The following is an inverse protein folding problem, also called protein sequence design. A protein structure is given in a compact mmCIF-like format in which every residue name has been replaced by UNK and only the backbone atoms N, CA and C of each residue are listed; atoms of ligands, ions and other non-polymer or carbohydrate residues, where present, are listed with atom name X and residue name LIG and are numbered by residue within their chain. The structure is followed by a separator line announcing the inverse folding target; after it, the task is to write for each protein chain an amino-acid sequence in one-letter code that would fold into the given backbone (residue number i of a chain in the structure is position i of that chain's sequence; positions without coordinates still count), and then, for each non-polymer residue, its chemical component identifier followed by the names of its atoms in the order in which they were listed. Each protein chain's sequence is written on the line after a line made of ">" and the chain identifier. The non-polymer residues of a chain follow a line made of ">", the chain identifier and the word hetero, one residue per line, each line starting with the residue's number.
data_IF_356023810977
#
_entry.id   IF_356023810977
#
_cell.length_a   1.000
_cell.length_b   1.000
_cell.length_c   1.000
_cell.angle_alpha   90.00
_cell.angle_beta   90.00
_cell.angle_gamma   90.00
#
_symmetry.space_group_name_H-M   'P 1'
#
loop_
_entity.id
_entity.type
_entity.pdbx_description
1 polymer ?
#
# COMPACT_ATOMS: atom_id res chain seq x y z
N UNK A 1 -21.07 -17.46 -0.98
CA UNK A 1 -21.54 -17.06 -2.54
C UNK A 1 -19.74 -16.91 -3.11
N UNK A 2 -19.31 -17.65 -3.66
CA UNK A 2 -18.19 -17.56 -4.20
C UNK A 2 -17.96 -15.87 -5.26
N UNK A 3 -17.31 -15.26 -5.15
CA UNK A 3 -16.95 -14.17 -5.76
C UNK A 3 -15.91 -14.03 -6.77
N UNK A 4 -15.81 -14.86 -7.77
CA UNK A 4 -15.01 -15.05 -8.84
C UNK A 4 -15.07 -13.87 -9.97
N UNK A 5 -14.93 -12.66 -9.45
CA UNK A 5 -14.60 -11.63 -10.34
C UNK A 5 -13.85 -10.84 -10.34
N UNK A 6 -13.08 -11.90 -12.03
CA UNK A 6 -12.14 -11.38 -12.26
C UNK A 6 -11.92 -10.36 -12.78
N UNK A 7 -11.10 -9.35 -11.90
CA UNK A 7 -10.42 -7.65 -12.25
C UNK A 7 -9.35 -7.50 -13.44
N UNK A 8 -10.27 -6.71 -14.30
CA UNK A 8 -9.31 -6.71 -15.62
C UNK A 8 -8.51 -5.17 -15.29
N UNK A 9 -7.33 -4.66 -15.96
CA UNK A 9 -6.78 -3.44 -15.31
C UNK A 9 -8.11 -2.44 -16.35
N UNK A 10 -8.13 -1.31 -16.40
CA UNK A 10 -8.95 -0.59 -17.38
C UNK A 10 -7.70 0.02 -18.03
N UNK A 11 -7.52 -0.16 -19.09
CA UNK A 11 -6.15 0.27 -20.31
C UNK A 11 -7.53 0.63 -21.37
N UNK A 12 -7.16 1.26 -22.08
CA UNK A 12 -7.90 2.28 -23.17
C UNK A 12 -7.70 1.56 -24.01
N UNK A 13 -9.11 1.01 -24.65
CA UNK A 13 -9.55 -0.13 -25.90
C UNK A 13 -8.84 -0.08 -27.46
N UNK A 14 -7.98 1.06 -27.33
CA UNK A 14 -7.11 1.28 -28.24
C UNK A 14 -5.79 0.72 -28.30
N UNK A 15 -4.90 0.58 -26.78
CA UNK A 15 -3.86 -0.03 -26.70
C UNK A 15 -4.03 -1.60 -26.14
N UNK A 16 -5.35 -1.86 -26.07
CA UNK A 16 -5.25 -3.08 -25.93
C UNK A 16 -5.64 -4.48 -27.11
N UNK A 17 -4.40 -5.14 -26.62
CA UNK A 17 -3.91 -6.90 -28.35
C UNK A 17 -5.68 -6.83 -28.38
N UNK A 18 -5.47 -6.84 -29.84
CA UNK A 18 -7.06 -8.20 -30.07
C UNK A 18 -6.30 -9.44 -31.11
N UNK A 19 -6.92 -10.40 -30.67
CA UNK A 19 -6.50 -11.20 -31.93
C UNK A 19 -7.06 -10.55 -33.19
N UNK A 20 -6.06 -11.20 -34.52
CA UNK A 20 -5.84 -10.77 -35.43
C UNK A 20 -5.12 -9.33 -36.34
N UNK A 21 -5.20 -8.41 -34.95
CA UNK A 21 -3.96 -7.31 -34.91
C UNK A 21 -2.80 -7.96 -35.78
N UNK A 22 -2.34 -6.96 -36.70
CA UNK A 22 -1.09 -7.00 -37.50
C UNK A 22 0.00 -6.38 -37.59
N UNK A 23 1.18 -6.53 -37.74
CA UNK A 23 2.34 -5.66 -37.50
C UNK A 23 3.31 -6.00 -38.29
N UNK A 24 4.22 -5.22 -39.03
CA UNK A 24 5.22 -5.66 -39.60
C UNK A 24 6.61 -5.74 -39.42
N UNK A 25 6.51 -6.22 -38.01
CA UNK A 25 7.76 -6.45 -37.29
C UNK A 25 7.81 -6.93 -35.83
N UNK A 26 8.48 -7.62 -35.77
CA UNK A 26 8.29 -7.98 -34.22
C UNK A 26 8.41 -7.16 -33.10
N UNK A 27 9.21 -6.09 -33.52
CA UNK A 27 9.96 -4.88 -32.17
C UNK A 27 8.31 -4.31 -32.36
N UNK A 28 8.16 -3.76 -33.47
CA UNK A 28 6.67 -3.13 -33.11
C UNK A 28 5.56 -3.95 -32.27
N UNK A 29 4.96 -5.24 -32.39
CA UNK A 29 4.62 -5.87 -31.27
C UNK A 29 5.32 -5.86 -29.76
N UNK A 30 6.59 -6.16 -29.61
CA UNK A 30 6.55 -5.78 -28.59
C UNK A 30 6.58 -4.16 -27.63
N UNK A 31 7.03 -2.90 -28.46
CA UNK A 31 6.68 -1.95 -28.08
C UNK A 31 5.46 -1.51 -27.76
N UNK A 32 4.45 -2.11 -28.81
CA UNK A 32 2.25 -2.36 -28.43
C UNK A 32 2.30 -3.20 -27.09
N UNK A 33 2.75 -4.22 -26.96
CA UNK A 33 3.13 -4.73 -25.68
C UNK A 33 3.21 -4.27 -24.40
N UNK A 34 4.57 -4.22 -24.56
CA UNK A 34 4.74 -3.27 -23.19
C UNK A 34 4.69 -1.73 -22.92
N UNK A 35 4.26 -1.39 -23.64
CA UNK A 35 3.54 0.07 -23.29
C UNK A 35 1.88 -0.59 -22.96
N UNK A 36 1.30 -1.43 -23.29
CA UNK A 36 -0.19 -2.09 -22.83
C UNK A 36 0.36 -2.84 -21.16
N UNK A 37 1.20 -3.91 -21.13
CA UNK A 37 1.75 -3.73 -19.87
C UNK A 37 2.16 -2.68 -18.88
N UNK A 38 2.89 -1.87 -19.20
CA UNK A 38 3.14 -0.39 -18.21
C UNK A 38 1.95 -0.04 -17.85
N UNK A 39 0.91 0.33 -18.30
CA UNK A 39 -0.48 1.03 -18.69
C UNK A 39 -1.22 -0.02 -17.71
N UNK A 40 -0.95 -1.34 -17.69
CA UNK A 40 -1.84 -2.49 -16.80
C UNK A 40 -1.32 -2.66 -15.59
N UNK A 41 0.37 -2.32 -15.29
CA UNK A 41 0.75 -2.44 -13.87
C UNK A 41 2.04 -3.91 -13.74
N UNK A 42 2.46 -4.29 -15.43
CA UNK A 42 2.79 -5.33 -15.00
C UNK A 42 4.20 -5.34 -16.26
N UNK A 43 4.96 -6.09 -16.06
CA UNK A 43 6.63 -6.21 -16.50
C UNK A 43 6.51 -7.58 -17.75
N UNK A 44 6.88 -7.96 -18.91
CA UNK A 44 6.83 -8.59 -20.15
C UNK A 44 8.52 -8.78 -20.14
N UNK A 45 8.09 -10.49 -20.54
CA UNK A 45 9.52 -11.15 -21.07
C UNK A 45 9.50 -11.68 -22.00
N UNK A 46 9.87 -11.97 -23.40
CA UNK A 46 10.22 -13.07 -24.50
C UNK A 46 10.43 -14.33 -23.64
N UNK A 47 9.10 -15.57 -23.67
CA UNK A 47 8.75 -16.65 -22.76
C UNK A 47 9.12 -17.95 -23.90
N UNK A 48 9.14 -17.50 -25.52
CA UNK A 48 9.56 -18.16 -26.64
C UNK A 48 9.45 -17.58 -27.79
N UNK A 49 10.36 -18.14 -28.76
CA UNK A 49 10.75 -17.46 -30.17
C UNK A 49 11.03 -19.11 -30.41
N UNK A 50 10.52 -18.88 -31.76
CA UNK A 50 10.72 -19.88 -32.83
C UNK A 50 11.20 -19.23 -34.72
N UNK A 51 12.18 -19.61 -34.74
CA UNK A 51 13.11 -19.58 -36.18
C UNK A 51 12.80 -20.40 -36.63
N UNK A 52 12.49 -20.10 -38.16
CA UNK A 52 12.48 -20.84 -39.33
C UNK A 52 14.12 -21.52 -39.66
N UNK A 53 14.33 -22.76 -39.30
CA UNK A 53 15.74 -23.12 -39.91
C UNK A 53 16.46 -22.83 -40.79
N UNK A 54 15.74 -23.01 -41.79
CA UNK A 54 16.47 -22.34 -43.23
C UNK A 54 16.41 -20.58 -43.15
N UNK A 55 15.51 -20.20 -42.97
CA UNK A 55 15.69 -18.63 -43.24
C UNK A 55 15.81 -17.77 -42.36
N UNK A 56 16.23 -18.38 -40.96
CA UNK A 56 16.52 -17.48 -39.95
C UNK A 56 15.10 -16.67 -38.85
N UNK A 57 14.40 -16.40 -39.89
CA UNK A 57 13.56 -15.75 -39.88
C UNK A 57 12.34 -16.21 -38.64
N UNK A 58 12.00 -15.28 -37.82
CA UNK A 58 10.92 -15.63 -36.58
C UNK A 58 9.63 -15.77 -37.23
N UNK A 59 9.43 -17.11 -36.71
CA UNK A 59 7.72 -17.70 -37.57
C UNK A 59 6.84 -17.49 -35.89
N UNK A 60 7.29 -17.11 -34.84
CA UNK A 60 6.74 -17.56 -33.67
C UNK A 60 7.11 -16.77 -32.25
N UNK A 61 6.65 -16.05 -31.65
CA UNK A 61 7.32 -15.53 -30.67
C UNK A 61 6.12 -14.98 -29.37
N UNK A 62 6.46 -15.04 -28.34
CA UNK A 62 5.37 -15.15 -27.20
C UNK A 62 5.97 -14.08 -26.12
N UNK A 63 5.52 -13.15 -25.72
CA UNK A 63 5.76 -12.17 -24.20
C UNK A 63 4.68 -12.47 -23.45
N UNK A 64 5.20 -12.68 -22.47
CA UNK A 64 4.26 -13.20 -20.86
C UNK A 64 4.96 -12.06 -20.17
N UNK A 65 4.00 -12.15 -18.84
CA UNK A 65 4.19 -11.41 -17.48
C UNK A 65 5.15 -11.69 -17.51
N UNK A 66 6.34 -10.95 -16.38
CA UNK A 66 7.41 -11.18 -15.88
C UNK A 66 7.31 -12.24 -14.42
N UNK A 67 6.41 -12.40 -13.98
CA UNK A 67 5.58 -13.17 -13.08
C UNK A 67 5.08 -14.96 -13.57
N UNK A 68 5.27 -14.48 -14.93
CA UNK A 68 4.11 -16.30 -15.44
C UNK A 68 5.16 -17.17 -14.77
N UNK A 69 4.73 -18.88 -14.62
CA UNK A 69 5.23 -20.04 -13.74
C UNK A 69 5.51 -19.68 -12.44
N UNK A 70 5.88 -20.66 -11.55
CA UNK A 70 5.90 -21.13 -10.26
C UNK A 70 7.88 -21.37 -10.34
N UNK A 71 7.96 -20.74 -9.00
CA UNK A 71 9.25 -21.51 -8.35
C UNK A 71 9.60 -22.95 -7.75
N UNK A 72 10.43 -23.33 -8.35
CA UNK A 72 10.37 -24.88 -7.39
C UNK A 72 11.06 -25.02 -6.04
N UNK A 73 9.91 -25.76 -5.50
CA UNK A 73 10.23 -25.68 -3.98
C UNK A 73 12.18 -26.56 -3.89
N UNK A 74 12.61 -25.75 -3.32
CA UNK A 74 13.96 -26.13 -2.89
C UNK A 74 14.17 -26.84 -1.37
N UNK A 75 14.02 -28.28 -1.17
CA UNK A 75 14.00 -28.82 0.19
C UNK A 75 14.94 -28.20 1.16
N UNK A 76 16.30 -27.56 0.42
CA UNK A 76 17.46 -27.02 1.56
C UNK A 76 17.66 -25.83 2.08
N UNK A 77 17.58 -25.91 3.12
CA UNK A 77 17.49 -24.76 4.21
C UNK A 77 19.08 -24.15 3.70
N UNK A 78 19.44 -23.38 3.14
CA UNK A 78 20.46 -22.56 2.87
C UNK A 78 19.75 -21.03 2.98
N UNK A 79 20.38 -20.33 3.90
CA UNK A 79 19.76 -18.60 4.07
C UNK A 79 20.33 -17.85 3.07
N UNK A 80 20.16 -18.09 1.79
CA UNK A 80 19.67 -17.08 0.81
C UNK A 80 18.77 -16.05 1.07
N UNK A 81 19.36 -14.90 0.68
CA UNK A 81 18.44 -13.44 0.32
C UNK A 81 17.12 -14.30 -0.20
N UNK A 82 15.83 -14.04 0.65
CA UNK A 82 14.72 -13.79 -0.33
C UNK A 82 14.62 -12.81 -1.27
N UNK A 83 14.57 -12.88 -2.44
CA UNK A 83 14.04 -12.13 -3.62
C UNK A 83 12.52 -12.37 -3.71
N UNK A 84 11.77 -11.13 -3.74
CA UNK A 84 10.44 -11.17 -3.67
C UNK A 84 10.09 -12.49 -5.04
N UNK A 85 8.97 -13.09 -5.04
CA UNK A 85 8.50 -13.56 -5.58
C UNK A 85 8.38 -13.71 -6.84
N UNK A 86 9.55 -14.13 -7.66
CA UNK A 86 9.49 -13.49 -9.29
C UNK A 86 8.61 -14.59 -10.23
N UNK A 87 8.03 -15.32 -9.72
CA UNK A 87 7.00 -15.98 -10.53
C UNK A 87 5.84 -16.56 -9.78
N UNK A 88 4.44 -15.99 -10.35
CA UNK A 88 3.19 -16.26 -9.21
C UNK A 88 2.05 -16.92 -9.83
N UNK A 89 2.49 -17.82 -11.18
CA UNK A 89 1.36 -18.37 -11.74
C UNK A 89 0.77 -17.62 -12.59
N UNK A 90 1.13 -16.20 -13.00
CA UNK A 90 0.65 -15.10 -14.08
C UNK A 90 0.36 -15.68 -15.41
N UNK A 91 -0.96 -15.86 -15.74
CA UNK A 91 -1.50 -16.17 -17.06
C UNK A 91 -1.19 -14.95 -18.14
N UNK A 92 -0.71 -13.67 -17.97
CA UNK A 92 -0.69 -12.64 -19.09
C UNK A 92 0.41 -12.86 -19.92
N UNK A 93 -0.24 -12.79 -21.16
CA UNK A 93 0.18 -13.09 -22.65
C UNK A 93 -0.26 -12.78 -24.08
N UNK A 94 1.23 -12.40 -24.56
CA UNK A 94 0.84 -12.72 -25.82
C UNK A 94 1.37 -13.25 -26.51
N UNK A 95 0.55 -13.89 -27.86
CA UNK A 95 1.39 -14.74 -28.78
C UNK A 95 1.39 -14.31 -30.62
N UNK A 96 2.43 -14.32 -31.17
CA UNK A 96 2.40 -13.93 -32.54
C UNK A 96 2.69 -14.90 -33.39
N UNK A 97 2.40 -14.91 -34.41
CA UNK A 97 2.48 -16.14 -35.66
C UNK A 97 2.95 -14.84 -36.74
N UNK A 98 3.82 -15.62 -37.69
CA UNK A 98 4.11 -14.69 -39.04
C UNK A 98 3.59 -15.66 -40.30
N UNK A 99 3.15 -14.72 -40.76
CA UNK A 99 2.26 -14.99 -42.00
C UNK A 99 3.11 -14.23 -43.42
N UNK A 100 3.50 -15.84 -43.49
CA UNK A 100 4.52 -15.36 -45.12
C UNK A 100 4.04 -14.58 -46.28
N UNK A 101 2.41 -14.90 -46.61
CA UNK A 101 1.73 -14.76 -47.51
C UNK A 101 1.74 -12.96 -47.74
N UNK A 102 1.64 -12.27 -46.39
CA UNK A 102 1.44 -11.38 -46.07
C UNK A 102 2.57 -10.62 -46.08
N UNK A 103 3.93 -11.11 -45.52
CA UNK A 103 4.82 -10.74 -44.75
C UNK A 103 4.66 -9.76 -43.07
N UNK A 104 3.67 -10.21 -42.57
CA UNK A 104 3.46 -9.68 -41.44
C UNK A 104 2.93 -10.84 -40.44
N UNK A 105 3.62 -9.87 -39.46
CA UNK A 105 2.95 -10.47 -37.60
C UNK A 105 1.52 -10.34 -37.27
N UNK A 106 0.90 -11.49 -37.20
CA UNK A 106 -0.46 -11.44 -36.61
C UNK A 106 -0.84 -11.72 -35.23
N UNK A 107 -1.47 -11.59 -34.04
CA UNK A 107 -1.48 -11.70 -32.92
C UNK A 107 -2.26 -13.05 -32.74
N UNK A 108 -2.01 -14.02 -32.33
CA UNK A 108 -2.70 -15.31 -32.34
C UNK A 108 -3.29 -15.58 -30.77
N UNK A 109 -2.66 -15.22 -30.17
CA UNK A 109 -3.20 -15.43 -28.73
C UNK A 109 -2.98 -14.21 -27.65
N UNK A 110 -3.83 -13.65 -26.64
CA UNK A 110 -4.08 -12.67 -25.67
C UNK A 110 -4.78 -13.49 -24.57
N UNK A 111 -3.94 -13.63 -23.86
CA UNK A 111 -4.48 -13.73 -22.26
C UNK A 111 -4.50 -12.44 -21.59
N UNK A 112 -5.67 -11.88 -21.17
CA UNK A 112 -5.55 -10.70 -20.40
C UNK A 112 -4.88 -10.55 -19.02
N UNK A 113 -4.18 -9.53 -18.25
CA UNK A 113 -3.91 -9.65 -16.98
C UNK A 113 -4.80 -9.80 -15.94
N UNK A 114 -4.98 -11.03 -15.27
CA UNK A 114 -6.16 -10.53 -14.14
C UNK A 114 -5.56 -10.44 -12.93
N UNK A 115 -5.82 -9.06 -12.00
CA UNK A 115 -5.10 -8.57 -11.18
C UNK A 115 -5.58 -9.44 -9.83
N UNK A 116 -6.21 -9.94 -9.76
CA UNK A 116 -6.71 -11.21 -8.92
C UNK A 116 -5.64 -12.21 -8.58
N UNK A 117 -5.44 -13.34 -9.42
CA UNK A 117 -4.19 -14.01 -9.41
C UNK A 117 -3.27 -13.18 -8.70
N UNK A 118 -2.68 -12.01 -9.30
CA UNK A 118 -1.83 -11.23 -9.01
C UNK A 118 -1.15 -10.44 -7.85
N UNK A 119 -2.35 -9.99 -7.34
CA UNK A 119 -2.24 -8.88 -6.09
C UNK A 119 -2.29 -8.94 -4.83
N UNK A 120 -2.67 -10.28 -4.61
CA UNK A 120 -2.60 -10.51 -3.25
C UNK A 120 -1.87 -11.73 -2.47
N UNK A 121 -0.93 -11.90 -2.46
CA UNK A 121 0.06 -13.44 -1.67
C UNK A 121 0.78 -12.37 -0.17
N UNK A 122 -0.11 -11.62 -0.03
CA UNK A 122 0.10 -11.10 1.84
C UNK A 122 1.17 -9.55 1.33
N UNK A 123 1.50 -9.30 2.47
CA UNK A 123 2.61 -8.05 2.21
C UNK A 123 3.57 -8.34 2.05
N UNK A 124 3.97 -9.55 2.11
CA UNK A 124 5.63 -10.05 1.62
C UNK A 124 5.93 -9.90 -0.14
N UNK A 125 4.78 -9.42 -0.56
CA UNK A 125 4.82 -9.23 -2.50
C UNK A 125 4.55 -7.76 -2.74
N UNK A 126 4.42 -6.47 -2.00
CA UNK A 126 4.53 -5.11 -1.70
C UNK A 126 5.91 -5.22 -2.50
N UNK A 127 5.60 -4.54 -3.70
CA UNK A 127 7.05 -4.42 -4.88
C UNK A 127 7.60 -3.26 -4.91
N UNK A 128 8.93 -3.50 -3.31
CA UNK A 128 9.80 -2.76 -3.57
C UNK A 128 11.07 -3.43 -3.87
N UNK A 129 12.03 -3.00 -4.70
CA UNK A 129 12.81 -3.22 -5.17
C UNK A 129 14.14 -2.37 -5.47
N UNK A 130 15.30 -2.66 -4.47
CA UNK A 130 16.33 -1.45 -4.57
C UNK A 130 16.59 -0.73 -5.56
N UNK A 131 16.34 -1.04 -7.22
CA UNK A 131 16.55 -0.53 -8.15
C UNK A 131 15.11 0.75 -8.11
N UNK A 132 14.29 0.75 -7.67
CA UNK A 132 13.52 1.47 -7.57
C UNK A 132 13.38 2.94 -6.58
N UNK A 133 14.39 2.36 -5.33
CA UNK A 133 15.02 3.75 -4.87
C UNK A 133 16.38 4.09 -5.12
N UNK A 134 17.27 3.15 -6.04
CA UNK A 134 18.35 4.06 -6.68
C UNK A 134 17.88 4.82 -7.83
N UNK A 135 16.56 4.82 -8.51
CA UNK A 135 16.32 5.68 -9.59
C UNK A 135 15.71 6.56 -8.30
N UNK A 136 14.81 6.80 -7.82
CA UNK A 136 14.38 7.96 -6.97
C UNK A 136 15.21 8.49 -5.95
N UNK A 137 16.19 7.77 -5.04
CA UNK A 137 16.72 8.43 -4.57
C UNK A 137 18.38 9.06 -5.42
N UNK A 138 18.58 9.01 -6.62
CA UNK A 138 18.78 9.64 -7.68
C UNK A 138 17.88 10.79 -7.44
N UNK A 139 17.02 10.48 -8.38
CA UNK A 139 16.13 12.13 -8.52
C UNK A 139 15.90 13.03 -6.94
N UNK A 140 15.99 12.03 -5.84
CA UNK A 140 15.83 13.12 -4.53
C UNK A 140 17.09 13.23 -3.56
N UNK A 141 18.15 13.97 -3.92
CA UNK A 141 19.01 14.46 -3.72
C UNK A 141 18.95 15.82 -3.57
N UNK A 142 17.55 16.25 -2.56
CA UNK A 142 17.08 17.44 -2.37
C UNK A 142 16.91 17.45 -0.88
N UNK A 143 16.91 16.96 0.31
CA UNK A 143 17.17 17.39 1.75
C UNK A 143 18.28 17.09 2.18
N UNK A 144 19.39 17.39 2.07
CA UNK A 144 20.78 17.48 3.09
C UNK A 144 20.59 18.19 3.92
N UNK A 145 20.62 18.44 5.30
CA UNK A 145 20.93 19.07 6.11
C UNK A 145 22.48 20.08 6.22
N UNK A 146 22.49 20.66 6.71
CA UNK A 146 24.00 21.77 6.74
C UNK A 146 25.18 20.96 6.72
N UNK A 147 25.10 19.69 7.48
CA UNK A 147 26.04 18.82 7.21
C UNK A 147 26.10 17.48 6.34
N UNK A 148 25.28 17.87 5.31
CA UNK A 148 25.00 17.12 4.10
C UNK A 148 24.42 15.55 4.15
N UNK A 149 23.50 15.34 5.77
CA UNK A 149 23.56 14.39 6.04
C UNK A 149 21.95 14.48 5.35
N UNK A 150 21.27 12.77 4.75
CA UNK A 150 19.65 12.91 4.41
C UNK A 150 18.74 13.41 5.58
N UNK A 151 17.98 13.73 5.22
CA UNK A 151 16.84 14.72 7.09
C UNK A 151 15.59 14.22 6.49
N UNK A 152 14.78 13.91 5.77
CA UNK A 152 13.31 12.94 5.59
C UNK A 152 13.50 12.28 4.19
N UNK A 153 12.89 11.17 4.16
CA UNK A 153 13.35 10.40 2.83
C UNK A 153 11.57 10.08 2.78
N UNK A 154 10.98 9.96 1.79
CA UNK A 154 9.97 10.10 1.09
C UNK A 154 9.65 8.85 0.12
N UNK A 155 9.00 8.24 -0.43
CA UNK A 155 8.88 7.37 -1.49
C UNK A 155 7.31 6.65 -1.44
N UNK A 156 7.18 6.57 -2.92
CA UNK A 156 5.49 5.25 -3.45
C UNK A 156 6.17 5.04 -4.59
N UNK A 157 6.15 3.99 -4.94
CA UNK A 157 5.93 3.37 -6.23
C UNK A 157 4.98 3.41 -7.20
N UNK A 158 5.31 2.94 -7.91
CA UNK A 158 4.03 3.48 -9.52
C UNK A 158 2.28 2.69 -9.47
N UNK A 159 2.79 1.33 -8.74
CA UNK A 159 2.06 0.29 -8.17
C UNK A 159 0.79 1.18 -6.70
N UNK A 160 1.28 1.46 -5.64
CA UNK A 160 1.19 2.53 -4.78
C UNK A 160 0.19 3.89 -5.02
N UNK A 161 0.67 4.44 -6.11
CA UNK A 161 0.09 5.51 -6.14
C UNK A 161 -0.92 5.31 -7.21
N UNK A 162 -0.59 4.04 -8.05
CA UNK A 162 -2.45 3.95 -8.83
C UNK A 162 -3.01 2.84 -7.83
N UNK A 163 -2.84 2.44 -6.97
CA UNK A 163 -3.62 2.15 -6.02
C UNK A 163 -4.71 3.22 -4.96
N UNK A 164 -3.78 4.35 -4.64
CA UNK A 164 -4.41 5.43 -4.32
C UNK A 164 -5.49 5.87 -4.96
N UNK A 165 -5.25 6.07 -6.19
CA UNK A 165 -6.34 6.68 -7.40
C UNK A 165 -7.81 5.54 -7.33
N UNK A 166 -7.83 4.07 -6.47
CA UNK A 166 -8.78 3.76 -6.14
C UNK A 166 -9.20 3.51 -4.72
N UNK A 167 -7.96 3.15 -4.00
CA UNK A 167 -8.61 3.41 -2.74
C UNK A 167 -8.33 4.44 -1.37
N UNK A 168 -8.21 5.53 -1.91
CA UNK A 168 -7.40 6.68 -1.45
C UNK A 168 -8.01 6.87 -0.35
N UNK A 169 -9.73 7.04 -0.19
CA UNK A 169 -10.37 8.02 0.54
C UNK A 169 -10.14 7.79 1.85
N UNK A 170 -9.80 6.73 2.47
CA UNK A 170 -8.74 6.75 3.86
C UNK A 170 -7.90 5.85 3.79
N UNK A 171 -6.85 6.88 4.74
CA UNK A 171 -5.73 6.67 5.14
C UNK A 171 -5.14 6.36 6.11
N UNK A 172 -4.54 5.20 6.35
CA UNK A 172 -4.10 5.58 8.15
C UNK A 172 -2.45 5.88 7.70
N UNK A 173 -1.78 6.52 8.90
CA UNK A 173 -0.84 6.97 9.06
C UNK A 173 -0.20 6.76 10.35
N UNK A 174 0.66 6.44 10.60
CA UNK A 174 0.80 5.27 12.01
C UNK A 174 2.62 5.42 11.85
N UNK A 175 3.25 6.26 13.12
CA UNK A 175 4.17 6.31 13.77
C UNK A 175 5.05 5.71 14.13
N UNK A 176 4.00 4.60 14.83
CA UNK A 176 4.59 3.53 15.51
C UNK A 176 5.91 2.34 15.88
N UNK A 177 6.48 2.46 14.13
CA UNK A 177 7.76 1.86 14.10
C UNK A 177 9.16 1.89 14.94
N UNK A 178 9.82 1.23 15.12
CA UNK A 178 11.01 1.11 15.63
C UNK A 178 11.85 1.99 14.87
N UNK A 179 12.71 2.73 15.08
CA UNK A 179 13.82 3.13 14.20
C UNK A 179 15.08 2.31 14.16
N UNK A 180 15.21 2.83 12.86
CA UNK A 180 16.42 2.08 12.13
C UNK A 180 18.11 1.92 12.68
N UNK A 181 18.76 1.89 12.24
CA UNK A 181 20.34 2.46 13.08
C UNK A 181 20.66 3.76 12.87
N UNK A 182 20.13 4.46 12.50
CA UNK A 182 19.96 5.78 12.07
C UNK A 182 19.50 6.39 12.88
N UNK A 183 18.32 5.95 13.53
CA UNK A 183 17.58 7.07 14.26
C UNK A 183 16.06 7.36 13.71
N UNK A 184 16.27 6.83 12.71
CA UNK A 184 15.34 7.41 11.40
C UNK A 184 13.29 6.65 11.91
N UNK A 185 12.52 7.35 12.11
CA UNK A 185 11.39 6.86 12.57
C UNK A 185 10.69 6.64 10.98
N UNK A 186 10.11 5.19 11.18
CA UNK A 186 9.73 4.45 9.92
C UNK A 186 7.98 5.12 9.70
N UNK A 187 7.48 5.51 8.83
CA UNK A 187 6.19 6.44 8.59
C UNK A 187 5.28 5.92 7.68
N UNK A 188 4.81 4.38 7.31
CA UNK A 188 3.91 3.96 6.24
C UNK A 188 2.35 4.80 6.34
N UNK A 189 2.08 5.09 5.11
CA UNK A 189 0.71 5.97 4.88
C UNK A 189 -0.16 4.93 4.26
N UNK A 190 -0.97 3.85 4.91
CA UNK A 190 -1.44 2.40 4.76
C UNK A 190 -3.43 3.05 4.04
N UNK A 191 -3.85 2.02 3.34
CA UNK A 191 -4.83 2.02 3.12
C UNK A 191 -6.10 0.47 3.07
N UNK A 192 -6.86 0.45 2.76
CA UNK A 192 -8.01 -0.49 2.55
C UNK A 192 -8.02 -0.97 1.33
N UNK A 193 -8.03 -2.28 0.33
CA UNK A 193 -9.11 -2.18 -0.93
C UNK A 193 -10.58 -2.98 -0.57
N UNK A 194 -10.86 -3.03 -1.51
CA UNK A 194 -11.88 -3.53 -1.45
C UNK A 194 -12.50 -4.93 -0.72
N UNK A 195 -11.51 -5.73 -0.83
CA UNK A 195 -11.13 -7.16 0.35
C UNK A 195 -10.68 -7.01 1.33
N UNK A 196 -10.68 -5.60 2.16
CA UNK A 196 -10.16 -5.17 3.35
C UNK A 196 -8.87 -5.61 3.53
N UNK A 197 -8.19 -5.78 2.69
CA UNK A 197 -6.35 -5.72 2.45
C UNK A 197 -5.68 -4.64 2.49
N UNK A 198 -5.31 -4.43 3.18
CA UNK A 198 -3.87 -4.18 3.60
C UNK A 198 -3.16 -3.11 2.22
N UNK A 199 -3.30 -1.80 1.89
CA UNK A 199 -2.78 -1.48 0.84
C UNK A 199 -1.61 -0.03 1.07
N UNK A 200 -0.32 0.02 0.55
CA UNK A 200 0.42 0.82 0.92
C UNK A 200 0.46 1.69 -0.03
N UNK A 201 0.07 2.68 0.06
CA UNK A 201 -0.03 3.99 -0.85
C UNK A 201 1.61 5.27 -0.67
N UNK A 202 2.46 4.96 0.25
CA UNK A 202 3.75 5.76 0.21
C UNK A 202 4.28 4.96 1.60
N UNK A 203 5.41 5.78 1.73
CA UNK A 203 6.33 5.54 3.15
C UNK A 203 7.30 6.55 2.91
N UNK A 204 7.74 7.17 4.83
CA UNK A 204 8.59 7.55 5.12
C UNK A 204 9.98 7.29 6.25
N UNK A 205 11.24 7.97 5.37
CA UNK A 205 12.09 7.90 7.19
C UNK A 205 11.86 9.28 7.60
N UNK A 206 11.88 9.37 8.48
CA UNK A 206 11.93 11.16 9.41
C UNK A 206 13.00 11.01 10.20
N UNK A 207 13.92 11.66 10.73
CA UNK A 207 14.85 11.80 11.73
C UNK A 207 14.12 12.55 12.83
N UNK A 208 12.88 13.35 13.05
CA UNK A 208 12.40 13.70 14.24
C UNK A 208 10.96 13.74 13.61
N UNK A 209 10.28 13.23 14.79
CA UNK A 209 8.63 13.20 15.54
C UNK A 209 8.39 14.59 15.23
N UNK A 210 8.44 15.67 14.64
CA UNK A 210 7.74 17.14 14.76
C UNK A 210 6.94 17.60 14.03
N UNK A 211 5.91 18.93 14.23
CA UNK A 211 5.18 19.04 13.22
C UNK A 211 5.77 19.64 12.42
N UNK A 212 6.90 19.99 11.51
CA UNK A 212 7.46 20.32 10.60
C UNK A 212 7.78 19.01 9.68
N UNK A 213 8.31 18.00 10.56
CA UNK A 213 8.76 16.36 9.77
C UNK A 213 7.26 16.02 8.98
N UNK A 214 6.46 15.78 10.08
CA UNK A 214 5.07 15.72 9.30
C UNK A 214 4.52 16.33 8.43
N UNK A 215 4.18 17.58 8.33
CA UNK A 215 4.07 18.92 7.79
C UNK A 215 4.84 18.08 5.89
N UNK A 216 6.51 18.64 6.12
CA UNK A 216 6.84 18.14 4.84
C UNK A 216 6.35 16.86 4.76
N UNK A 217 6.25 15.29 5.12
CA UNK A 217 5.68 14.08 4.58
C UNK A 217 4.33 14.27 4.16
N UNK A 218 3.25 15.02 4.48
CA UNK A 218 2.05 15.08 4.10
C UNK A 218 2.09 15.71 2.64
N UNK A 219 2.54 16.67 2.94
CA UNK A 219 3.36 17.64 1.33
C UNK A 219 3.52 16.90 0.03
N UNK A 220 4.64 15.88 0.92
CA UNK A 220 5.29 15.01 -0.08
C UNK A 220 4.49 14.36 -0.69
N UNK A 221 3.47 13.49 0.15
CA UNK A 221 2.63 12.33 -0.12
C UNK A 221 1.42 12.93 -0.79
N UNK A 222 1.12 14.17 -0.81
CA UNK A 222 0.13 15.07 -1.66
C UNK A 222 0.52 14.97 -3.13
N UNK A 223 1.61 15.58 -3.07
CA UNK A 223 2.31 15.87 -4.18
C UNK A 223 2.30 14.91 -4.74
N UNK A 224 2.68 13.36 -4.50
CA UNK A 224 3.01 12.25 -5.27
C UNK A 224 1.77 11.71 -5.57
N UNK A 225 1.00 12.11 -5.12
CA UNK A 225 -0.57 10.82 -5.16
C UNK A 225 -1.30 11.21 -5.81
N UNK A 226 -1.72 10.70 -6.81
CA UNK A 226 -2.61 11.33 -8.12
C UNK A 226 -4.02 11.76 -7.31
N UNK A 227 -4.76 12.80 -7.69
CA UNK A 227 -6.00 12.72 -7.62
C UNK A 227 -6.54 13.94 -5.98
N UNK A 228 -7.47 13.48 -5.32
CA UNK A 228 -7.68 14.22 -4.16
C UNK A 228 -7.16 13.97 -3.02
N UNK A 229 -7.08 14.85 -2.20
CA UNK A 229 -6.41 14.64 -0.47
C UNK A 229 -7.54 13.43 0.02
N UNK A 230 -7.23 13.16 0.70
CA UNK A 230 -8.16 11.59 1.36
C UNK A 230 -9.09 12.21 2.24
N UNK A 231 -10.53 11.54 2.09
CA UNK A 231 -11.64 12.09 2.98
C UNK A 231 -11.43 11.71 4.20
N UNK A 232 -10.98 10.48 4.92
CA UNK A 232 -10.57 10.59 6.47
C UNK A 232 -8.89 10.24 6.77
N UNK A 233 -8.31 10.78 7.14
CA UNK A 233 -7.02 10.31 8.04
C UNK A 233 -6.96 9.68 9.23
N UNK A 234 -6.80 8.69 9.35
CA UNK A 234 -6.49 7.64 10.89
C UNK A 234 -4.98 7.98 11.13
N UNK A 235 -5.14 8.14 12.49
CA UNK A 235 -3.70 8.16 13.40
C UNK A 235 -3.44 8.43 14.30
N UNK A 236 -2.48 7.92 15.41
CA UNK A 236 -2.68 7.52 16.44
C UNK A 236 -2.87 9.61 17.25
N UNK A 237 -2.93 9.63 18.51
CA UNK A 237 -3.37 10.73 19.00
C UNK A 237 -1.97 11.19 19.65
N UNK A 238 -1.49 12.07 18.30
CA UNK A 238 0.16 12.86 18.40
C UNK A 238 -0.41 14.25 17.70
N UNK A 239 -0.19 15.27 18.97
CA UNK A 239 -0.10 16.67 18.86
C UNK A 239 0.63 17.25 17.38
N UNK A 240 1.46 16.86 17.42
CA UNK A 240 2.21 16.96 16.24
C UNK A 240 1.42 16.91 15.04
N UNK A 241 1.48 15.69 14.70
CA UNK A 241 0.56 15.17 13.57
C UNK A 241 -0.77 15.81 13.54
N UNK A 242 -1.37 16.14 14.48
CA UNK A 242 -2.82 16.27 14.49
C UNK A 242 -2.52 18.19 13.96
N UNK A 243 -1.57 18.72 14.61
CA UNK A 243 -1.36 20.43 13.72
C UNK A 243 -0.48 19.94 12.16
N UNK A 244 0.12 18.84 11.72
CA UNK A 244 0.21 18.79 10.36
C UNK A 244 -0.59 18.50 9.75
N UNK A 245 -1.84 17.51 10.16
CA UNK A 245 -2.67 17.41 9.23
C UNK A 245 -3.87 18.64 8.76
N UNK A 246 -3.60 19.60 9.78
CA UNK A 246 -4.32 20.59 10.23
C UNK A 246 -4.07 21.63 9.01
N UNK A 247 -2.81 21.40 9.11
CA UNK A 247 -1.64 22.44 7.54
C UNK A 247 -1.93 22.15 6.26
N UNK A 248 -1.63 20.96 6.30
CA UNK A 248 -1.42 20.06 4.88
C UNK A 248 -2.79 19.80 4.26
N UNK A 249 -3.79 19.40 4.91
CA UNK A 249 -4.83 18.58 4.47
C UNK A 249 -6.16 19.03 5.33
N UNK A 250 -6.40 20.21 4.62
CA UNK A 250 -7.45 21.13 5.65
C UNK A 250 -8.99 20.88 5.55
N UNK A 251 -9.39 19.93 4.72
CA UNK A 251 -10.48 19.37 3.66
C UNK A 251 -10.82 17.87 4.28
N UNK A 252 -9.53 17.26 5.01
CA UNK A 252 -9.54 15.62 5.32
C UNK A 252 -9.85 15.76 6.50
N UNK A 253 -10.98 14.75 7.21
CA UNK A 253 -11.51 14.05 8.38
C UNK A 253 -10.43 13.95 9.33
N UNK A 254 -9.81 14.56 10.14
CA UNK A 254 -8.90 13.49 11.28
C UNK A 254 -9.33 13.04 12.19
N UNK A 255 -9.22 11.40 12.28
CA UNK A 255 -9.73 10.92 13.15
C UNK A 255 -9.07 10.10 13.82
N UNK A 256 -8.93 9.83 15.16
CA UNK A 256 -8.20 9.07 16.15
C UNK A 256 -8.01 7.66 16.36
N UNK A 257 -7.11 7.28 16.03
CA UNK A 257 -7.49 5.38 16.00
C UNK A 257 -7.82 4.92 16.94
N UNK A 258 -8.90 4.29 17.28
CA UNK A 258 -9.64 3.44 17.97
C UNK A 258 -8.80 2.85 18.84
N UNK A 259 -7.97 1.57 18.20
CA UNK A 259 -7.14 0.35 18.85
C UNK A 259 -5.80 1.30 19.79
N UNK A 260 -5.27 2.44 19.52
CA UNK A 260 -4.37 3.09 20.34
C UNK A 260 -4.96 3.90 21.46
N UNK A 261 -5.96 4.09 21.15
CA UNK A 261 -7.22 4.45 22.31
C UNK A 261 -7.55 3.31 23.60
N UNK A 262 -7.73 2.13 22.78
CA UNK A 262 -8.68 1.39 23.65
C UNK A 262 -7.42 0.42 24.02
N UNK A 263 -6.12 0.42 23.78
CA UNK A 263 -4.79 0.00 24.48
C UNK A 263 -4.83 1.10 25.48
N UNK A 264 -4.67 2.61 25.41
CA UNK A 264 -4.40 3.18 26.44
C UNK A 264 -5.79 3.01 27.64
N UNK A 265 -6.85 2.64 27.32
CA UNK A 265 -8.02 2.36 28.16
C UNK A 265 -7.25 1.18 28.91
N UNK A 266 -6.60 0.10 28.73
CA UNK A 266 -6.25 -0.98 29.40
C UNK A 266 -4.78 -0.84 30.50
N UNK A 267 -4.23 0.23 30.04
CA UNK A 267 -2.55 1.03 30.56
C UNK A 267 -3.23 1.60 31.90
N UNK A 268 -4.58 2.63 31.75
CA UNK A 268 -4.87 2.93 32.73
C UNK A 268 -5.51 2.67 34.13
N UNK A 269 -4.58 3.02 35.22
CA UNK A 269 -5.25 2.54 36.85
C UNK A 269 -6.54 2.76 37.00
N UNK A 270 -7.58 1.65 37.29
CA UNK A 270 -8.58 1.58 37.27
C UNK A 270 -9.47 1.47 36.65
N UNK A 271 -9.50 1.45 35.11
CA UNK A 271 -10.32 1.20 34.31
C UNK A 271 -10.15 0.13 33.78
N UNK A 272 -9.44 -0.37 33.78
CA UNK A 272 -9.24 -2.28 33.35
C UNK A 272 -10.42 -3.04 33.88
N UNK A 273 -11.11 -2.68 34.67
CA UNK A 273 -11.99 -3.42 35.32
C UNK A 273 -13.58 -3.37 34.53
N UNK A 274 -13.72 -1.91 34.28
CA UNK A 274 -15.03 -2.07 33.52
C UNK A 274 -14.39 -1.75 31.93
N UNK A 275 -13.07 -2.10 31.66
CA UNK A 275 -12.96 -2.14 30.09
C UNK A 275 -13.78 -3.02 29.27
N UNK A 276 -14.49 -4.39 29.38
CA UNK A 276 -15.49 -4.56 28.68
C UNK A 276 -16.77 -4.04 28.71
N UNK A 277 -17.34 -3.55 29.74
CA UNK A 277 -18.47 -2.62 29.87
C UNK A 277 -18.37 -1.17 29.04
N UNK A 278 -17.00 -0.77 29.05
CA UNK A 278 -16.76 0.67 28.20
C UNK A 278 -16.80 0.46 26.91
N UNK A 279 -16.45 -1.18 26.45
CA UNK A 279 -16.48 -1.28 25.07
C UNK A 279 -17.23 -1.88 24.43
N UNK A 280 -18.08 -2.03 24.97
CA UNK A 280 -19.71 -2.60 24.73
C UNK A 280 -20.25 -0.63 24.51
N UNK A 281 -19.96 -0.15 25.19
CA UNK A 281 -20.43 1.55 25.37
C UNK A 281 -20.10 1.98 23.65
N UNK A 282 -19.01 1.87 23.74
CA UNK A 282 -17.96 2.81 22.53
C UNK A 282 -18.40 2.33 21.24
N UNK A 283 -19.04 0.79 20.99
CA UNK A 283 -19.00 0.03 20.01
C UNK A 283 -20.56 -0.17 19.53
N UNK A 284 -21.41 0.13 21.06
CA UNK A 284 -23.21 0.05 20.79
C UNK A 284 -24.14 0.73 20.07
N UNK A 285 -23.35 2.35 19.52
CA UNK A 285 -24.24 2.70 19.56
C UNK A 285 -24.92 3.42 20.59
N UNK A 286 -24.60 3.53 21.83
CA UNK A 286 -25.12 4.01 23.01
C UNK A 286 -24.72 5.08 23.43
N UNK A 287 -25.44 5.73 24.25
CA UNK A 287 -26.20 6.99 24.26
C UNK A 287 -24.33 7.72 25.40
N UNK A 288 -24.73 9.36 25.33
CA UNK A 288 -24.14 10.03 26.33
C UNK A 288 -24.42 9.18 27.76
N UNK A 289 -24.95 9.21 28.03
CA UNK A 289 -26.06 8.83 29.21
C UNK A 289 -25.16 7.46 30.02
N UNK A 290 -24.84 6.20 28.83
CA UNK A 290 -24.84 4.83 29.47
C UNK A 290 -23.17 5.37 29.46
N UNK A 291 -22.58 6.48 29.26
CA UNK A 291 -21.07 6.54 29.16
C UNK A 291 -20.66 7.07 30.55
N UNK A 292 -21.70 8.02 30.89
CA UNK A 292 -21.80 8.56 32.48
C UNK A 292 -22.32 7.86 33.60
N UNK A 293 -23.39 6.93 33.30
CA UNK A 293 -23.27 5.70 34.32
C UNK A 293 -22.35 4.95 34.53
N UNK A 294 -21.23 4.28 33.38
CA UNK A 294 -19.84 3.16 33.44
C UNK A 294 -19.41 4.19 34.31
N UNK A 295 -19.40 5.57 34.19
CA UNK A 295 -17.94 6.29 34.94
C UNK A 295 -18.41 6.35 36.54
N UNK A 296 -19.70 6.53 36.68
CA UNK A 296 -20.56 6.85 37.95
C UNK A 296 -20.17 5.70 38.99
N UNK A 297 -20.44 4.90 38.00
CA UNK A 297 -20.44 3.78 38.86
C UNK A 297 -18.83 2.75 39.02
N UNK A 298 -18.34 3.24 38.22
CA UNK A 298 -16.91 2.89 38.75
C UNK A 298 -15.93 3.57 39.29
N UNK A 299 -16.69 4.61 39.89
CA UNK A 299 -15.77 5.73 41.06
C UNK A 299 -15.11 6.79 39.76
N UNK A 300 -14.93 6.71 38.43
CA UNK A 300 -14.33 7.31 37.29
C UNK A 300 -14.43 8.69 37.17
N UNK A 301 -15.53 9.44 37.65
CA UNK A 301 -16.02 10.93 37.28
C UNK A 301 -14.31 11.81 36.97
N UNK A 302 -13.78 11.39 37.93
CA UNK A 302 -12.99 12.83 38.18
C UNK A 302 -11.39 12.24 37.76
N UNK A 303 -11.74 10.91 36.54
CA UNK A 303 -9.92 10.66 36.10
C UNK A 303 -10.00 11.51 35.15
N UNK A 304 -9.00 12.14 35.22
CA UNK A 304 -8.51 13.20 34.06
C UNK A 304 -8.36 12.83 32.64
N UNK A 305 -7.69 11.62 32.37
CA UNK A 305 -7.35 11.13 30.82
C UNK A 305 -8.63 10.31 30.30
N UNK A 306 -10.05 10.41 31.33
CA UNK A 306 -11.05 9.37 30.71
C UNK A 306 -11.96 10.66 30.10
N UNK A 307 -11.80 12.14 30.94
CA UNK A 307 -12.75 13.08 30.42
C UNK A 307 -12.50 14.02 29.29
N UNK A 308 -10.79 13.95 29.27
CA UNK A 308 -9.80 14.16 28.16
C UNK A 308 -10.42 13.33 26.80
N UNK A 309 -10.13 12.11 26.92
CA UNK A 309 -10.68 11.50 25.75
C UNK A 309 -12.19 11.13 25.31
N UNK A 310 -13.02 11.38 26.24
CA UNK A 310 -15.18 11.57 25.89
C UNK A 310 -14.67 12.87 25.60
N UNK A 311 -13.97 13.64 25.86
CA UNK A 311 -14.60 15.50 25.08
C UNK A 311 -13.63 15.13 23.50
N UNK A 312 -13.18 14.53 22.97
CA UNK A 312 -12.61 14.46 21.75
C UNK A 312 -13.61 12.78 20.89
N UNK A 313 -14.36 12.37 21.75
CA UNK A 313 -15.67 11.76 21.03
C UNK A 313 -15.45 11.28 19.85
N UNK A 314 -16.19 13.04 18.96
CA UNK A 314 -16.04 13.53 17.97
C UNK A 314 -15.01 13.22 16.71
N UNK A 315 -14.32 12.81 17.47
CA UNK A 315 -12.88 12.34 16.72
C UNK A 315 -12.20 10.60 16.39
N UNK A 316 -13.53 10.12 17.24
CA UNK A 316 -12.96 8.62 17.47
C UNK A 316 -13.85 7.94 18.03
N UNK A 317 -15.05 7.33 18.43
CA UNK A 317 -15.75 7.04 18.96
C UNK A 317 -16.83 6.65 17.53
N UNK A 318 -16.99 5.38 16.35
CA UNK A 318 -17.95 4.75 15.67
C UNK A 318 -19.37 5.08 15.24
N UNK A 319 -19.89 5.39 16.58
CA UNK A 319 -21.06 6.38 16.43
C UNK A 319 -21.38 7.84 16.12
N UNK A 320 -20.21 8.49 16.59
CA UNK A 320 -20.08 10.36 16.24
C UNK A 320 -19.48 10.38 14.70
N UNK A 321 -18.68 9.39 14.22
CA UNK A 321 -18.16 9.53 13.14
C UNK A 321 -18.64 8.38 11.74
N UNK A 322 -19.89 8.03 11.99
CA UNK A 322 -20.66 7.62 10.95
C UNK A 322 -21.29 8.79 9.61
N UNK A 323 -20.79 9.43 9.78
CA UNK A 323 -21.06 10.84 8.55
C UNK A 323 -19.95 10.52 7.75
N UNK A 324 -18.72 10.12 7.62
CA UNK A 324 -17.67 9.87 6.96
C UNK A 324 -17.77 8.43 6.62
N UNK A 325 -17.06 8.24 5.55
CA UNK A 325 -16.76 6.86 5.25
C UNK A 325 -15.41 6.45 5.78
N UNK A 326 -14.97 5.49 6.49
CA UNK A 326 -13.94 5.02 7.03
C UNK A 326 -13.77 3.81 6.63
N UNK A 327 -14.14 3.14 5.37
CA UNK A 327 -13.62 1.47 4.71
C UNK A 327 -14.02 0.32 5.96
N UNK A 328 -14.53 0.47 7.17
CA UNK A 328 -14.66 -0.69 8.72
C UNK A 328 -13.06 -0.40 8.42
N UNK A 329 -12.54 0.34 8.82
CA UNK A 329 -11.25 0.56 9.43
C UNK A 329 -11.45 1.20 10.55
N UNK A 330 -11.74 0.58 11.45
CA UNK A 330 -12.26 0.51 12.88
C UNK A 330 -11.04 -0.37 14.29
N UNK A 331 -10.42 -0.99 13.13
CA UNK A 331 -9.92 -2.80 14.14
C UNK A 331 -8.35 -2.64 14.20
N UNK A 332 -7.84 -2.19 15.32
CA UNK A 332 -6.68 -3.65 15.92
C UNK A 332 -5.73 -4.35 15.27
N UNK A 333 -7.27 -5.41 14.21
CA UNK A 333 -6.36 -6.72 13.47
C UNK A 333 -5.57 -5.93 12.12
N UNK A 334 -6.16 -4.94 11.64
CA UNK A 334 -5.47 -4.42 10.46
C UNK A 334 -4.38 -3.72 11.02
N UNK A 335 -4.10 -2.60 12.19
CA UNK A 335 -2.69 -2.19 12.56
C UNK A 335 -2.08 -3.23 13.09
N UNK A 336 -2.36 -3.90 13.82
CA UNK A 336 -1.59 -5.67 14.44
C UNK A 336 -0.59 -6.33 12.73
N UNK A 337 -1.40 -6.35 11.86
CA UNK A 337 -0.87 -7.52 10.77
C UNK A 337 0.10 -7.07 10.10
N UNK A 338 -0.39 -5.14 10.07
CA UNK A 338 0.86 -4.37 9.26
C UNK A 338 1.94 -4.39 10.09
N UNK A 339 1.69 -3.85 11.70
CA UNK A 339 3.01 -4.10 12.23
C UNK A 339 3.78 -5.17 12.72
N UNK A 340 3.31 -6.24 12.99
CA UNK A 340 3.95 -7.93 12.87
C UNK A 340 4.60 -7.38 11.48
N UNK A 341 4.12 -7.15 10.33
CA UNK A 341 5.34 -7.35 9.05
C UNK A 341 6.27 -6.59 9.17
N UNK A 342 5.85 -5.06 9.60
CA UNK A 342 7.07 -4.49 8.96
C UNK A 342 8.01 -4.37 10.14
N UNK A 343 7.86 -4.63 11.51
CA UNK A 343 8.47 -4.93 12.94
C UNK A 343 9.77 -5.98 12.51
N UNK A 344 9.07 -6.96 11.35
CA UNK A 344 10.54 -7.97 11.13
C UNK A 344 11.89 -7.47 10.39
N UNK A 345 11.55 -6.19 9.45
CA UNK A 345 12.73 -5.46 8.56
C UNK A 345 12.56 -4.27 9.61
N UNK A 346 12.33 -3.86 10.25
CA UNK A 346 12.80 -2.37 11.36
C UNK A 346 13.08 -2.60 12.35
N UNK A 347 13.99 -2.96 12.53
CA UNK A 347 15.35 -3.57 13.37
C UNK A 347 16.24 -2.07 13.41
N UNK A 348 16.82 -1.20 14.83
CA UNK A 348 17.63 -1.32 15.71
C UNK A 348 19.17 -1.13 14.74
N UNK A 349 19.47 -2.71 14.36
CA UNK A 349 20.76 -3.05 13.52
C UNK A 349 20.26 -2.94 12.18
N UNK A 350 19.16 -2.52 10.96
CA UNK A 350 18.86 -2.58 9.86
C UNK A 350 19.01 -1.34 9.61
N UNK A 351 20.19 -1.25 8.21
CA UNK A 351 20.40 0.02 7.58
C UNK A 351 19.25 0.29 6.57
N UNK A 352 19.32 1.41 6.49
CA UNK A 352 18.55 2.07 5.10
C UNK A 352 18.25 1.09 4.02
N UNK A 353 19.47 0.71 3.74
CA UNK A 353 19.60 0.18 2.21
C UNK A 353 19.18 -1.61 2.60
N UNK A 354 19.12 -1.92 3.76
CA UNK A 354 18.58 -3.37 3.65
C UNK A 354 16.79 -3.24 4.46
N UNK A 355 16.20 -1.90 4.67
CA UNK A 355 14.90 -1.70 4.46
C UNK A 355 14.24 -1.31 2.82
N UNK A 356 15.18 -0.63 2.16
CA UNK A 356 15.32 -0.48 0.66
C UNK A 356 15.71 -1.40 -0.24
#
# INVERSE_FOLDING_TARGET
>A
MECEGQVTPEVSSELKPKLGLEFDCYEDVFNFYNMYATKAGFGIWCSTTRTCTFTGEVTRKEYVCCKQGYALTSTVSRKRRQRGCTRTGCKAKLAILKVNEKNKYIVVGFNEVSLLEVQAGGLENVGFVRRDVYNYARDVRGEVDSEGRMRNIFWADARSRRAYEFFGDVVVFDTTFNTNCYGMVFAPLLGVNNHRQTVLFGCAFLTSETTDSFVWLLEEFKKAMPGEPPKMIITDQDAAISKAIALTLPTTFHRYCIWHILNKFMEKPGIGECFSEMCKCIWGMDTKEKWDEIVTSNGLKDHPWLSSIHALRENWVPSYVKHVFSAWMSSSQQAESCHAFFKQYINRKNTLMEFI
#
